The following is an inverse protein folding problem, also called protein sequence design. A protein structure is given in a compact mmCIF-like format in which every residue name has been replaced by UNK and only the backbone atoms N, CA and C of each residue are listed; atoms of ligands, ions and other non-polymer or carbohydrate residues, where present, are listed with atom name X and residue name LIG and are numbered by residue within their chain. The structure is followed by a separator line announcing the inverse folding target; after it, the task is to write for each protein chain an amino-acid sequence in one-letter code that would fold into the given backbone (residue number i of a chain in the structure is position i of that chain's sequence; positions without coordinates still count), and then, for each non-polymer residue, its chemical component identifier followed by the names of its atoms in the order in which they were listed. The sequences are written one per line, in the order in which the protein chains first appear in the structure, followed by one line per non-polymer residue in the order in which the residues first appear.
data_IF_236028329461
#
_entry.id   IF_236028329461
#
_cell.length_a   1.000
_cell.length_b   1.000
_cell.length_c   1.000
_cell.angle_alpha   90.00
_cell.angle_beta   90.00
_cell.angle_gamma   90.00
#
_symmetry.space_group_name_H-M   'P 1'
#
loop_
_entity.id
_entity.type
_entity.pdbx_description
1 polymer ?
#
# COMPACT_ATOMS: atom_id res chain seq x y z
N UNK A 1 -1.13 32.96 -2.83
CA UNK A 1 -0.01 32.08 -3.13
C UNK A 1 -0.78 30.55 -2.87
N UNK A 2 -1.69 29.55 -3.30
CA UNK A 2 -1.60 28.56 -3.11
C UNK A 2 -0.49 27.46 -3.21
N UNK A 3 0.58 27.36 -2.73
CA UNK A 3 2.01 26.93 -2.57
C UNK A 3 1.91 25.36 -3.06
N UNK A 4 2.36 24.98 -4.20
CA UNK A 4 2.13 23.38 -4.74
C UNK A 4 2.54 22.65 -3.85
N UNK A 5 1.65 21.50 -3.45
CA UNK A 5 2.51 20.80 -2.70
C UNK A 5 3.32 19.84 -3.75
N UNK A 6 4.63 19.93 -2.44
CA UNK A 6 5.46 18.63 -3.33
C UNK A 6 4.97 17.76 -3.77
N UNK A 7 5.45 16.73 -4.83
CA UNK A 7 4.54 15.47 -5.10
C UNK A 7 4.93 14.26 -4.37
N UNK A 8 6.49 14.31 -4.05
CA UNK A 8 6.94 13.36 -2.79
C UNK A 8 7.72 14.45 -1.79
N UNK A 9 7.29 12.96 -0.40
CA UNK A 9 7.87 13.04 0.42
C UNK A 9 9.49 12.70 0.73
N UNK A 10 10.61 13.92 1.11
CA UNK A 10 11.64 13.20 1.09
C UNK A 10 12.79 12.90 1.72
N UNK A 11 13.61 12.17 2.08
CA UNK A 11 13.98 12.18 3.34
C UNK A 11 14.80 13.14 4.14
N UNK A 12 14.98 14.10 3.40
CA UNK A 12 15.58 15.38 3.89
C UNK A 12 14.87 16.24 4.17
N UNK A 13 13.29 16.15 3.78
CA UNK A 13 12.08 16.79 5.07
C UNK A 13 12.22 16.86 6.46
N UNK A 14 11.65 18.19 7.19
CA UNK A 14 11.58 17.94 8.02
C UNK A 14 10.56 17.07 8.64
N UNK A 15 10.58 16.61 9.90
CA UNK A 15 9.30 15.95 10.79
C UNK A 15 8.03 16.55 10.76
N UNK A 16 7.91 18.43 10.69
CA UNK A 16 6.84 19.09 10.40
C UNK A 16 6.28 18.79 9.14
N UNK A 17 7.23 18.56 8.01
CA UNK A 17 6.95 18.80 6.87
C UNK A 17 6.24 17.65 6.52
N UNK A 18 6.77 16.84 7.05
CA UNK A 18 6.14 15.70 6.43
C UNK A 18 4.95 15.02 6.94
N UNK A 19 4.41 15.29 8.00
CA UNK A 19 3.40 16.06 8.82
C UNK A 19 2.46 16.36 8.22
N UNK A 20 2.90 17.88 7.76
CA UNK A 20 1.91 19.01 6.95
C UNK A 20 1.88 18.48 5.68
N UNK A 21 2.65 17.57 5.06
CA UNK A 21 2.33 16.96 3.38
C UNK A 21 1.31 16.00 3.80
N UNK A 22 1.54 14.98 4.74
CA UNK A 22 0.07 14.04 4.85
C UNK A 22 -0.93 14.93 4.81
N UNK A 23 -1.01 15.58 6.26
CA UNK A 23 -2.01 16.15 6.65
C UNK A 23 -2.95 17.14 5.51
N UNK A 24 -1.85 17.94 4.48
CA UNK A 24 -2.83 18.55 3.45
C UNK A 24 -2.96 17.72 2.55
N UNK A 25 -2.38 16.24 1.96
CA UNK A 25 -2.64 15.31 1.19
C UNK A 25 -4.11 14.77 1.60
N UNK A 26 -4.01 14.60 2.49
CA UNK A 26 -5.59 13.81 3.02
C UNK A 26 -6.69 15.16 3.18
N UNK A 27 -6.50 16.13 3.35
CA UNK A 27 -7.49 17.15 3.13
C UNK A 27 -8.03 17.70 2.01
N UNK A 28 -6.93 17.17 1.10
CA UNK A 28 -7.83 17.28 -0.60
C UNK A 28 -8.60 16.00 -1.25
N UNK A 29 -8.64 15.27 -0.08
CA UNK A 29 -9.55 14.33 -0.41
C UNK A 29 -11.36 14.55 0.16
N UNK A 30 -12.36 14.84 -1.10
CA UNK A 30 -13.50 15.17 -0.38
C UNK A 30 -13.82 14.40 0.85
N UNK A 31 -14.59 15.09 1.88
CA UNK A 31 -15.07 14.67 3.14
C UNK A 31 -15.78 13.12 2.82
N UNK A 32 -16.74 13.06 2.00
CA UNK A 32 -17.13 11.73 1.61
C UNK A 32 -16.27 10.60 1.63
N UNK A 33 -14.80 10.71 1.36
CA UNK A 33 -14.16 9.30 0.99
C UNK A 33 -13.19 9.73 1.87
N UNK A 34 -12.59 11.04 2.88
CA UNK A 34 -11.05 10.96 3.42
C UNK A 34 -12.20 9.94 5.10
N UNK A 35 -13.70 10.35 5.08
CA UNK A 35 -13.88 9.83 6.28
C UNK A 35 -13.98 8.09 6.14
N UNK A 36 -13.54 7.42 5.02
CA UNK A 36 -13.54 5.69 4.93
C UNK A 36 -12.30 5.19 4.44
N UNK A 37 -11.70 6.72 4.93
CA UNK A 37 -9.63 6.10 4.63
C UNK A 37 -9.32 5.37 5.77
N UNK A 38 -8.95 3.89 5.86
CA UNK A 38 -8.65 3.49 6.98
C UNK A 38 -6.79 2.98 7.09
N UNK A 39 -6.16 3.36 5.92
CA UNK A 39 -4.88 2.98 5.78
C UNK A 39 -4.33 3.84 4.69
N UNK A 40 -2.94 3.45 4.00
CA UNK A 40 -1.98 4.55 3.41
C UNK A 40 -1.04 3.43 2.73
N UNK A 41 -1.09 3.82 1.08
CA UNK A 41 0.15 3.26 1.16
C UNK A 41 1.26 3.85 -0.13
N UNK A 42 2.32 3.47 -0.48
CA UNK A 42 3.06 4.16 -0.95
C UNK A 42 3.07 3.89 -2.60
N UNK A 43 3.32 5.17 -3.48
CA UNK A 43 3.64 4.94 -4.80
C UNK A 43 5.23 5.86 -5.14
N UNK A 44 6.27 4.83 -5.59
CA UNK A 44 7.49 4.95 -5.51
C UNK A 44 8.18 4.85 -4.40
N UNK A 45 8.97 5.78 -3.69
CA UNK A 45 9.60 6.13 -2.54
C UNK A 45 10.31 5.11 -1.62
N UNK A 46 11.35 4.37 -2.80
CA UNK A 46 12.29 3.61 -2.44
C UNK A 46 13.58 4.21 -1.47
N UNK A 47 13.88 5.39 -1.48
CA UNK A 47 14.49 5.97 -0.91
C UNK A 47 13.75 6.21 0.68
N UNK A 48 13.09 6.60 0.64
CA UNK A 48 12.11 7.01 1.74
C UNK A 48 11.87 5.59 2.38
N UNK A 49 11.13 4.96 1.90
CA UNK A 49 10.75 3.49 2.42
C UNK A 49 12.07 2.71 3.05
N UNK A 50 13.38 3.37 2.41
CA UNK A 50 14.26 2.33 3.19
C UNK A 50 15.06 3.47 4.11
N UNK A 51 14.48 4.65 4.88
CA UNK A 51 14.88 5.26 5.77
C UNK A 51 14.23 5.35 6.91
N UNK A 52 15.36 4.76 8.06
CA UNK A 52 14.41 4.21 9.38
C UNK A 52 13.60 5.89 9.88
N UNK A 53 14.72 6.87 9.84
CA UNK A 53 14.03 8.06 10.75
C UNK A 53 13.07 8.32 9.76
N UNK A 54 13.05 8.40 8.55
CA UNK A 54 11.98 9.11 7.46
C UNK A 54 10.61 8.39 7.74
N UNK A 55 10.35 6.74 8.10
CA UNK A 55 9.16 6.40 7.97
C UNK A 55 8.70 6.34 9.74
N UNK A 56 10.26 6.58 10.53
CA UNK A 56 9.50 6.91 11.84
C UNK A 56 8.16 7.90 11.97
N UNK A 57 8.83 8.92 11.67
CA UNK A 57 8.08 10.42 11.42
C UNK A 57 6.64 9.96 10.67
N UNK A 58 7.12 9.34 9.83
CA UNK A 58 5.58 8.71 9.11
C UNK A 58 4.64 7.63 9.98
N UNK A 59 5.35 7.19 10.46
CA UNK A 59 4.78 5.75 11.48
C UNK A 59 3.84 6.03 12.61
N UNK A 60 4.54 7.34 12.97
CA UNK A 60 3.97 7.77 13.93
C UNK A 60 2.58 9.00 13.88
N UNK A 61 2.96 9.44 13.04
CA UNK A 61 1.98 10.27 12.60
C UNK A 61 0.44 9.01 11.86
N UNK A 62 0.73 8.18 11.57
CA UNK A 62 -0.26 7.28 11.20
C UNK A 62 -0.83 6.59 12.47
N UNK A 63 -0.16 6.21 13.29
CA UNK A 63 -0.52 5.90 14.77
C UNK A 63 -1.37 6.83 15.49
N UNK A 64 -1.50 8.31 15.60
CA UNK A 64 -2.01 9.35 15.85
C UNK A 64 -3.37 9.14 15.23
N UNK A 65 -3.43 8.91 13.99
CA UNK A 65 -4.49 9.05 12.97
C UNK A 65 -5.28 7.88 13.10
N UNK A 66 -5.41 6.59 13.92
CA UNK A 66 -5.62 5.31 13.83
C UNK A 66 -4.99 4.89 12.26
N UNK A 67 -4.24 5.38 11.25
CA UNK A 67 -4.50 4.16 10.08
C UNK A 67 -3.08 3.45 10.22
N UNK A 68 -3.69 2.31 8.94
CA UNK A 68 -2.64 1.04 8.45
C UNK A 68 -2.07 1.86 7.38
N UNK A 69 -0.58 1.25 7.24
CA UNK A 69 0.43 1.21 6.76
C UNK A 69 0.23 -0.01 5.04
N UNK A 70 -0.08 0.21 4.09
CA UNK A 70 0.94 -1.28 3.40
C UNK A 70 2.30 -0.56 2.32
N UNK A 71 2.70 -1.11 2.39
CA UNK A 71 4.59 -0.90 1.71
C UNK A 71 4.10 -1.89 0.43
N UNK A 72 3.97 -1.09 -0.65
CA UNK A 72 4.29 -1.50 -2.06
C UNK A 72 5.51 -1.77 -2.51
N UNK A 73 6.74 -1.92 -1.78
CA UNK A 73 7.79 -2.53 -1.45
C UNK A 73 8.71 -2.31 -3.24
N UNK A 74 8.56 -1.25 -3.19
CA UNK A 74 9.14 -0.40 -4.35
C UNK A 74 11.06 -0.72 -4.51
N UNK A 75 11.56 -1.43 -3.09
CA UNK A 75 12.56 -1.50 -2.67
C UNK A 75 12.87 -2.74 -1.41
N UNK A 76 13.65 -3.61 -1.90
CA UNK A 76 14.15 -4.85 -0.79
C UNK A 76 14.58 -4.37 0.48
N UNK A 77 15.03 -2.90 -0.10
CA UNK A 77 15.86 -2.16 1.44
C UNK A 77 14.81 -1.34 2.32
N UNK A 78 13.59 -2.10 2.18
CA UNK A 78 12.03 -1.16 2.84
C UNK A 78 12.58 -1.57 4.35
N UNK A 79 12.32 -0.71 5.00
CA UNK A 79 11.98 -0.85 6.63
C UNK A 79 10.58 -0.47 7.13
N UNK A 80 9.93 -0.32 6.15
CA UNK A 80 8.37 -0.27 6.54
C UNK A 80 7.67 -1.11 7.93
N UNK A 81 7.79 -2.29 7.60
CA UNK A 81 7.28 -3.07 8.13
C UNK A 81 8.31 -3.33 9.66
N UNK A 82 9.02 -2.89 9.99
CA UNK A 82 10.07 -3.16 11.22
C UNK A 82 9.65 -1.74 11.66
N UNK A 83 9.36 -0.55 11.32
CA UNK A 83 9.25 0.63 11.89
C UNK A 83 8.00 0.89 12.34
N UNK A 84 7.16 0.85 11.43
CA UNK A 84 5.38 0.35 11.75
C UNK A 84 5.47 -0.86 13.08
N UNK A 85 6.03 -2.34 13.29
CA UNK A 85 6.03 -2.84 14.56
C UNK A 85 6.45 -2.35 15.82
N UNK A 86 7.62 -1.21 15.37
CA UNK A 86 8.53 0.06 16.83
C UNK A 86 7.21 0.63 17.07
N UNK A 87 6.86 1.20 15.82
CA UNK A 87 5.72 2.32 16.44
C UNK A 87 4.27 1.84 16.86
N UNK A 88 4.21 0.50 16.69
CA UNK A 88 2.78 0.19 17.02
C UNK A 88 1.58 0.68 15.80
N UNK A 89 2.11 0.71 14.71
CA UNK A 89 1.11 0.89 13.33
C UNK A 89 0.31 -0.83 12.76
N UNK A 90 -0.97 -1.11 12.59
CA UNK A 90 -1.21 -2.02 11.79
C UNK A 90 -0.60 -2.14 10.17
N UNK A 91 0.04 -3.08 9.87
CA UNK A 91 0.72 -2.79 8.41
C UNK A 91 0.55 -4.25 7.76
N UNK A 92 1.14 -3.96 6.64
CA UNK A 92 1.44 -5.07 5.28
C UNK A 92 1.91 -4.50 4.59
N UNK A 93 2.06 -6.07 4.18
CA UNK A 93 3.01 -5.59 2.46
C UNK A 93 2.59 -6.13 1.38
N UNK A 94 3.06 -5.76 -0.04
CA UNK A 94 2.36 -6.74 -1.43
C UNK A 94 3.56 -8.08 -1.18
N UNK A 95 2.88 -8.74 -1.79
CA UNK A 95 3.71 -9.69 -2.39
C UNK A 95 3.77 -10.08 -3.76
N UNK A 96 2.35 -9.86 -4.49
CA UNK A 96 2.51 -9.60 -6.07
C UNK A 96 2.85 -8.25 -6.99
N UNK A 97 2.92 -7.71 -7.80
CA UNK A 97 2.95 -6.43 -8.48
C UNK A 97 2.15 -7.07 -9.89
N UNK A 98 0.92 -6.63 -10.00
CA UNK A 98 -0.18 -7.19 -10.38
C UNK A 98 0.13 -6.94 -12.43
N UNK A 99 0.60 -5.31 -12.75
CA UNK A 99 0.36 -5.01 -14.19
C UNK A 99 1.60 -4.13 -14.12
N UNK A 100 2.62 -4.46 -14.15
CA UNK A 100 4.30 -3.79 -14.58
C UNK A 100 3.73 -3.93 -16.51
N UNK A 101 3.14 -4.93 -16.84
CA UNK A 101 2.68 -4.56 -17.84
C UNK A 101 1.08 -5.04 -18.35
N UNK A 102 1.14 -3.86 -18.25
CA UNK A 102 -0.80 -3.18 -18.98
C UNK A 102 -1.49 -4.86 -20.02
N UNK A 103 -1.16 -6.05 -20.02
CA UNK A 103 -1.52 -7.02 -20.91
C UNK A 103 -2.11 -7.60 -20.14
N UNK A 104 -3.45 -8.43 -20.47
CA UNK A 104 -4.04 -9.14 -19.93
C UNK A 104 -3.36 -10.72 -19.92
N UNK A 105 -2.75 -11.17 -20.61
CA UNK A 105 -1.86 -12.47 -20.48
C UNK A 105 -0.86 -12.33 -19.41
N UNK A 106 -0.14 -11.03 -19.33
CA UNK A 106 0.90 -10.76 -18.38
C UNK A 106 0.34 -10.76 -16.68
N UNK A 107 -0.59 -9.88 -16.90
CA UNK A 107 -1.40 -9.97 -15.69
C UNK A 107 -1.83 -11.04 -15.02
N UNK A 108 -2.45 -11.97 -16.18
CA UNK A 108 -3.06 -13.39 -15.80
C UNK A 108 -1.99 -14.43 -14.89
N UNK A 109 -0.70 -14.35 -15.60
CA UNK A 109 0.53 -14.85 -14.91
C UNK A 109 0.48 -14.06 -13.24
N UNK A 110 0.57 -13.17 -13.27
CA UNK A 110 0.61 -12.88 -12.09
C UNK A 110 -0.33 -13.15 -10.90
N UNK A 111 -1.63 -13.17 -11.52
CA UNK A 111 -2.57 -13.57 -10.65
C UNK A 111 -2.59 -15.09 -10.38
N UNK A 112 -1.78 -15.78 -11.44
CA UNK A 112 -1.28 -17.22 -10.80
C UNK A 112 -0.38 -17.40 -9.81
N UNK A 113 0.37 -16.47 -9.91
CA UNK A 113 1.44 -16.55 -8.34
C UNK A 113 1.04 -15.61 -7.61
N UNK A 114 0.27 -15.22 -7.20
CA UNK A 114 -1.02 -14.48 -6.52
C UNK A 114 -1.76 -15.75 -5.75
N UNK A 115 -2.38 -16.52 -6.33
CA UNK A 115 -3.05 -17.75 -6.51
C UNK A 115 -2.22 -18.78 -5.17
N UNK A 116 -1.00 -18.86 -5.83
CA UNK A 116 -0.01 -20.03 -5.34
C UNK A 116 0.30 -19.40 -4.19
N UNK A 117 0.88 -18.66 -3.97
CA UNK A 117 1.38 -17.67 -2.93
C UNK A 117 0.31 -17.73 -1.69
N UNK A 118 -1.24 -16.98 -2.38
CA UNK A 118 -2.29 -17.31 -0.93
C UNK A 118 -2.15 -18.92 -0.30
N UNK A 119 -1.94 -19.83 -1.32
CA UNK A 119 -2.25 -21.37 -0.58
C UNK A 119 -1.37 -22.04 -0.11
N UNK A 120 0.08 -21.94 -0.26
CA UNK A 120 1.17 -21.43 0.37
C UNK A 120 1.23 -21.01 1.93
N UNK A 121 0.76 -20.15 1.81
CA UNK A 121 0.98 -19.01 3.25
C UNK A 121 -0.07 -18.64 4.25
N UNK A 122 -1.28 -19.04 3.16
CA UNK A 122 -2.70 -18.47 3.57
C UNK A 122 -3.18 -17.77 3.30
N UNK A 123 -2.49 -16.56 3.30
CA UNK A 123 -2.86 -15.32 2.21
C UNK A 123 -1.68 -14.48 1.49
N UNK A 124 -2.33 -14.14 0.90
CA UNK A 124 -1.29 -12.73 -0.03
C UNK A 124 -2.03 -11.73 -0.08
N UNK A 125 -1.10 -10.69 -1.03
CA UNK A 125 -1.81 -9.22 -1.16
C UNK A 125 -0.79 -8.45 -2.58
N UNK A 126 -1.85 -8.80 -3.70
CA UNK A 126 -1.99 -8.05 -4.85
C UNK A 126 -1.48 -6.41 -4.62
N UNK A 127 -0.96 -5.56 -5.70
CA UNK A 127 -1.35 -4.54 -5.91
C UNK A 127 -1.12 -3.88 -7.48
N UNK A 128 -2.32 -3.67 -8.30
CA UNK A 128 -1.91 -3.44 -9.47
C UNK A 128 -2.96 -1.71 -9.47
N UNK A 129 -3.09 -1.26 -10.97
CA UNK A 129 -3.27 -0.08 -11.12
C UNK A 129 -4.86 0.03 -11.50
N UNK A 130 -5.58 0.74 -12.16
CA UNK A 130 -7.23 0.33 -12.20
C UNK A 130 -7.16 0.78 -14.21
N UNK A 131 -6.17 -0.24 -14.22
CA UNK A 131 -6.23 -0.09 -15.90
C UNK A 131 -7.57 -1.40 -16.61
N UNK A 132 -7.80 -1.20 -17.33
CA UNK A 132 -8.96 -1.70 -18.49
C UNK A 132 -8.85 -3.13 -18.20
N UNK A 133 -7.34 -3.84 -18.89
CA UNK A 133 -7.00 -5.31 -19.13
C UNK A 133 -6.39 -5.53 -17.23
N UNK A 134 -6.19 -4.69 -16.39
CA UNK A 134 -6.15 -5.52 -14.83
C UNK A 134 -7.99 -5.66 -14.40
N UNK A 135 -8.80 -4.61 -14.47
CA UNK A 135 -9.86 -5.06 -13.87
C UNK A 135 -10.50 -6.00 -14.83
N UNK A 136 -10.51 -6.61 -15.91
CA UNK A 136 -10.80 -7.75 -17.11
C UNK A 136 -10.34 -8.82 -16.35
N UNK A 137 -8.94 -8.95 -16.34
CA UNK A 137 -7.94 -10.00 -15.46
C UNK A 137 -8.32 -10.62 -14.51
N UNK A 138 -8.46 -9.32 -13.13
CA UNK A 138 -9.75 -9.99 -11.97
C UNK A 138 -10.50 -10.36 -12.18
N UNK A 139 -11.61 -9.69 -13.07
CA UNK A 139 -12.73 -10.11 -12.92
C UNK A 139 -13.24 -11.19 -13.26
N UNK A 140 -12.02 -12.35 -14.08
CA UNK A 140 -11.82 -13.71 -14.71
C UNK A 140 -11.43 -14.19 -13.69
N UNK A 141 -10.07 -13.88 -13.35
CA UNK A 141 -9.70 -15.02 -11.71
C UNK A 141 -10.79 -14.87 -10.79
N UNK A 142 -11.44 -14.01 -10.10
CA UNK A 142 -12.12 -13.70 -9.23
C UNK A 142 -13.10 -14.87 -8.84
N UNK A 143 -13.65 -14.88 -10.54
CA UNK A 143 -14.73 -15.85 -10.76
C UNK A 143 -13.83 -17.71 -10.48
N UNK A 144 -12.74 -17.41 -10.90
CA UNK A 144 -12.09 -19.13 -10.73
C UNK A 144 -11.86 -19.13 -9.40
N UNK A 145 -11.69 -17.92 -8.82
CA UNK A 145 -11.06 -18.28 -7.23
C UNK A 145 -12.70 -18.98 -6.34
N UNK A 146 -13.50 -18.90 -6.46
CA UNK A 146 -14.51 -19.31 -5.94
C UNK A 146 -14.48 -20.21 -5.13
N UNK A 147 -14.96 -20.22 -4.09
CA UNK A 147 -14.89 -21.51 -3.11
C UNK A 147 -12.99 -22.26 -2.85
N UNK A 148 -11.83 -21.62 -3.35
CA UNK A 148 -10.75 -21.15 -3.27
C UNK A 148 -10.30 -20.92 -2.56
N UNK A 149 -10.19 -19.40 -2.87
CA UNK A 149 -9.69 -18.27 -2.42
C UNK A 149 -10.78 -17.33 -1.97
N UNK A 150 -10.63 -16.38 -0.88
CA UNK A 150 -11.97 -15.43 -0.70
C UNK A 150 -10.91 -14.06 -0.78
N UNK A 151 -11.51 -13.35 -1.70
CA UNK A 151 -10.95 -12.16 -1.60
C UNK A 151 -11.95 -10.96 -0.29
N UNK A 152 -10.86 -10.26 0.04
CA UNK A 152 -11.24 -9.83 1.50
C UNK A 152 -10.92 -8.36 1.50
N UNK A 153 -11.45 -7.60 1.59
CA UNK A 153 -10.27 -6.01 2.35
C UNK A 153 -9.24 -6.37 2.61
N UNK A 154 -8.34 -5.05 2.27
CA UNK A 154 -6.61 -5.51 2.90
C UNK A 154 -6.88 -5.15 4.61
N UNK A 155 -7.74 -4.46 5.05
CA UNK A 155 -7.54 -4.35 6.22
C UNK A 155 -7.56 -5.57 7.46
N UNK A 156 -8.33 -6.58 6.48
CA UNK A 156 -8.44 -8.35 7.01
C UNK A 156 -7.17 -8.45 7.74
N UNK A 157 -6.22 -8.31 6.58
CA UNK A 157 -4.97 -8.83 6.37
C UNK A 157 -3.62 -8.00 6.82
N UNK A 158 -3.59 -6.90 7.41
CA UNK A 158 -2.86 -6.07 7.83
C UNK A 158 -2.39 -6.77 9.57
N UNK A 159 -0.64 -6.96 9.64
CA UNK A 159 -0.40 -7.58 11.38
C UNK A 159 -1.12 -6.03 12.02
N UNK A 160 -1.56 -6.47 13.40
CA UNK A 160 -1.29 -5.46 14.22
C UNK A 160 -0.25 -5.84 15.54
N UNK A 161 0.59 -5.01 15.86
CA UNK A 161 1.83 -5.50 16.90
C UNK A 161 0.73 -5.12 18.00
#
# INVERSE_FOLDING_TARGET
MTASLEPYLRVSDSPEKIRRALAQRLAKLPPEISKHIQGLSNHQGSRFSASHKAMTVLMNELKKRKLFYVDSRTTAQTVADSVAAEQGVAFARRHVFLDNVAEVPAITVQLKELTELALQQGFAIAIGHPYPQTASALAVWIRKQKGILQVVPVHHLVNTP
#
